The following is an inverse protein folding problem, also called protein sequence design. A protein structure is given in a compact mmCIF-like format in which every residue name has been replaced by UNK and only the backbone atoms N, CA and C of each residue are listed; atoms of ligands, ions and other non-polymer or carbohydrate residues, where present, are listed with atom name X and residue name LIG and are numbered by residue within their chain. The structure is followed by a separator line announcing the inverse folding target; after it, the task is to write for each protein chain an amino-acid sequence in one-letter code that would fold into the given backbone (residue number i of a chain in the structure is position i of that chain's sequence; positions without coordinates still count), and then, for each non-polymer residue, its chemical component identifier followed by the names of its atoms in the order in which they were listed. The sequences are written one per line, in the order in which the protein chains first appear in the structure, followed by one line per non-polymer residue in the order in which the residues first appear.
data_IF_465823101232
#
_entry.id   IF_465823101232
#
_cell.length_a   1.000
_cell.length_b   1.000
_cell.length_c   1.000
_cell.angle_alpha   90.00
_cell.angle_beta   90.00
_cell.angle_gamma   90.00
#
_symmetry.space_group_name_H-M   'P 1'
#
loop_
_entity.id
_entity.type
_entity.pdbx_description
1 polymer ?
#
# COMPACT_ATOMS: atom_id res chain seq x y z
N UNK A 1 57.98 -25.03 -13.85
CA UNK A 1 57.32 -23.92 -15.72
C UNK A 1 55.85 -24.90 -15.44
N UNK A 2 55.65 -26.31 -15.56
CA UNK A 2 54.32 -26.93 -15.51
C UNK A 2 53.35 -26.47 -14.08
N UNK A 3 53.94 -26.52 -12.84
CA UNK A 3 52.88 -26.24 -11.90
C UNK A 3 52.68 -24.48 -12.00
N UNK A 4 53.25 -23.89 -12.44
CA UNK A 4 52.69 -22.36 -12.51
C UNK A 4 51.97 -22.40 -13.47
N UNK A 5 51.53 -22.82 -14.36
CA UNK A 5 50.88 -22.91 -15.67
C UNK A 5 49.81 -23.17 -15.40
N UNK A 6 49.99 -24.50 -14.56
CA UNK A 6 48.32 -25.30 -13.98
C UNK A 6 47.80 -24.17 -12.97
N UNK A 7 48.23 -23.47 -12.28
CA UNK A 7 48.06 -22.77 -11.57
C UNK A 7 47.00 -22.19 -12.03
N UNK A 8 47.30 -21.03 -13.21
CA UNK A 8 47.01 -20.20 -13.80
C UNK A 8 45.70 -20.30 -15.08
N UNK A 9 45.84 -21.74 -15.38
CA UNK A 9 44.52 -22.26 -15.83
C UNK A 9 43.31 -22.41 -14.66
N UNK A 10 43.77 -22.73 -13.75
CA UNK A 10 42.62 -22.72 -12.01
C UNK A 10 42.19 -21.39 -12.07
N UNK A 11 43.19 -20.38 -11.75
CA UNK A 11 42.71 -19.02 -12.16
C UNK A 11 42.02 -18.77 -12.69
N UNK A 12 42.07 -19.01 -14.06
CA UNK A 12 41.11 -18.50 -15.28
C UNK A 12 39.90 -19.12 -15.04
N UNK A 13 39.98 -20.75 -14.78
CA UNK A 13 38.53 -21.31 -14.81
C UNK A 13 37.81 -20.50 -13.48
N UNK A 14 38.35 -20.17 -12.56
CA UNK A 14 37.63 -19.85 -11.13
C UNK A 14 36.73 -18.82 -11.53
N UNK A 15 37.29 -17.65 -12.42
CA UNK A 15 36.52 -16.51 -12.80
C UNK A 15 35.57 -16.70 -14.02
N UNK A 16 34.97 -17.68 -14.32
CA UNK A 16 33.90 -18.00 -14.72
C UNK A 16 32.42 -18.61 -14.03
N UNK A 17 32.97 -18.97 -12.84
CA UNK A 17 31.79 -19.10 -12.05
C UNK A 17 30.59 -18.48 -11.41
N UNK A 18 31.41 -16.87 -11.60
CA UNK A 18 30.62 -16.01 -11.38
C UNK A 18 29.88 -15.51 -12.07
N UNK A 19 29.75 -16.14 -13.53
CA UNK A 19 29.08 -15.40 -14.72
C UNK A 19 27.57 -16.57 -14.90
N UNK A 20 27.49 -17.32 -13.52
CA UNK A 20 25.93 -18.17 -13.52
C UNK A 20 25.26 -16.95 -12.90
N UNK A 21 24.40 -16.52 -14.36
CA UNK A 21 23.45 -15.50 -13.48
C UNK A 21 22.37 -16.63 -12.73
N UNK A 22 21.82 -15.39 -11.91
CA UNK A 22 20.91 -16.30 -10.73
C UNK A 22 19.93 -16.13 -11.49
N UNK A 23 19.45 -17.06 -11.74
CA UNK A 23 17.94 -17.86 -12.50
C UNK A 23 16.56 -16.74 -11.44
N UNK A 24 16.59 -16.48 -12.80
CA UNK A 24 15.47 -15.31 -12.74
C UNK A 24 14.38 -15.85 -11.25
N UNK A 25 15.01 -14.88 -10.12
CA UNK A 25 13.84 -15.24 -9.28
C UNK A 25 12.33 -14.52 -8.76
N UNK A 26 11.71 -15.58 -9.19
CA UNK A 26 9.96 -15.00 -9.94
C UNK A 26 9.87 -13.88 -8.63
N UNK A 27 9.61 -12.63 -9.10
CA UNK A 27 8.54 -11.71 -8.60
C UNK A 27 7.89 -12.35 -7.91
N UNK A 28 7.38 -13.14 -6.94
CA UNK A 28 6.78 -13.59 -6.36
C UNK A 28 5.75 -12.17 -5.75
N UNK A 29 4.83 -11.96 -6.35
CA UNK A 29 3.74 -10.91 -6.37
C UNK A 29 2.78 -11.75 -5.31
N UNK A 30 1.86 -11.38 -4.25
CA UNK A 30 0.95 -11.78 -3.60
C UNK A 30 -0.34 -11.20 -4.33
N UNK A 31 -0.97 -12.09 -3.88
CA UNK A 31 -2.22 -12.41 -5.05
C UNK A 31 -3.47 -12.43 -4.34
N UNK A 32 -2.91 -12.19 -3.12
CA UNK A 32 -4.08 -12.47 -2.23
C UNK A 32 -5.00 -11.09 -2.19
N UNK A 33 -4.44 -9.56 -2.62
CA UNK A 33 -4.94 -8.91 -2.84
C UNK A 33 -4.68 -7.90 -3.57
N UNK A 34 -5.41 -8.45 -5.07
CA UNK A 34 -4.91 -7.94 -6.03
C UNK A 34 -5.00 -6.30 -6.44
N UNK A 35 -5.69 -5.89 -6.06
CA UNK A 35 -6.09 -4.63 -5.82
C UNK A 35 -5.00 -3.68 -5.21
N UNK A 36 -4.25 -4.07 -4.54
CA UNK A 36 -3.32 -3.58 -3.46
C UNK A 36 -2.49 -2.66 -4.04
N UNK A 37 -2.18 -2.34 -5.50
CA UNK A 37 -1.47 -2.27 -6.27
C UNK A 37 -1.49 -1.22 -7.29
N UNK A 38 -3.35 -1.19 -7.29
CA UNK A 38 -3.88 -0.68 -8.40
C UNK A 38 -3.55 0.82 -8.68
N UNK A 39 -3.17 1.40 -9.81
CA UNK A 39 -2.91 2.75 -9.66
C UNK A 39 -4.32 3.90 -9.82
N UNK A 40 -5.36 2.97 -9.98
CA UNK A 40 -6.61 3.40 -9.85
C UNK A 40 -7.22 3.56 -8.67
N UNK A 41 -6.72 2.92 -7.89
CA UNK A 41 -7.34 2.67 -6.55
C UNK A 41 -6.57 3.26 -5.07
N UNK A 42 -7.38 3.77 -4.32
CA UNK A 42 -6.81 4.50 -3.38
C UNK A 42 -7.22 4.00 -2.14
N UNK A 43 -6.33 4.44 -1.32
CA UNK A 43 -6.49 3.47 0.12
C UNK A 43 -6.41 4.79 1.18
N UNK A 44 -7.30 5.19 2.23
CA UNK A 44 -7.43 5.60 3.34
C UNK A 44 -6.60 5.27 5.04
N UNK A 45 -6.12 5.96 5.64
CA UNK A 45 -5.57 5.26 7.14
C UNK A 45 -6.67 6.55 8.09
N UNK A 46 -7.83 5.64 8.73
CA UNK A 46 -8.44 6.31 9.42
C UNK A 46 -7.55 7.29 10.54
N UNK A 47 -7.55 8.39 10.80
CA UNK A 47 -6.28 8.88 11.95
C UNK A 47 -7.84 9.62 13.21
N UNK A 48 -8.77 9.31 13.23
CA UNK A 48 -9.58 9.97 14.62
C UNK A 48 -9.50 8.49 15.35
N UNK A 49 -9.34 8.79 16.47
CA UNK A 49 -9.26 7.82 17.45
C UNK A 49 -10.82 6.70 17.82
N UNK A 50 -11.98 7.49 17.22
CA UNK A 50 -13.19 6.94 16.58
C UNK A 50 -13.91 7.82 16.09
N UNK A 51 -14.46 7.23 14.54
CA UNK A 51 -14.97 7.84 13.26
C UNK A 51 -15.81 7.18 12.95
N UNK A 52 -17.12 8.38 12.98
CA UNK A 52 -18.47 7.67 12.39
C UNK A 52 -18.82 7.87 10.87
N UNK A 53 -18.99 6.80 10.30
CA UNK A 53 -19.22 6.74 8.59
C UNK A 53 -20.89 7.60 8.77
N UNK A 54 -20.84 8.40 7.33
CA UNK A 54 -22.06 9.33 7.19
C UNK A 54 -22.67 8.53 6.37
N UNK A 55 -24.21 8.11 6.64
CA UNK A 55 -25.40 7.94 5.41
C UNK A 55 -25.01 8.72 4.25
N UNK A 56 -24.74 10.14 4.00
CA UNK A 56 -24.36 10.96 2.87
C UNK A 56 -22.94 12.27 3.02
N UNK A 57 -22.25 12.30 2.14
CA UNK A 57 -21.24 13.32 2.39
C UNK A 57 -21.84 14.49 3.26
N UNK A 58 -22.00 14.59 4.40
CA UNK A 58 -22.74 15.91 5.32
C UNK A 58 -22.76 15.47 6.50
N UNK A 59 -22.33 16.81 7.27
CA UNK A 59 -21.99 16.43 8.65
C UNK A 59 -23.43 16.04 9.40
N UNK A 60 -24.44 17.30 8.72
CA UNK A 60 -25.82 16.29 9.73
C UNK A 60 -26.42 15.37 9.27
N UNK A 61 -25.74 14.33 8.23
CA UNK A 61 -26.05 12.64 7.92
C UNK A 61 -26.12 11.86 9.18
N UNK A 62 -27.20 11.14 9.26
CA UNK A 62 -26.84 9.85 10.17
C UNK A 62 -25.38 9.07 10.56
N UNK A 63 -25.06 8.85 11.43
CA UNK A 63 -24.35 7.76 11.18
C UNK A 63 -24.66 6.46 10.83
N UNK A 64 -23.91 6.03 9.62
CA UNK A 64 -24.02 4.41 9.39
C UNK A 64 -23.68 3.33 9.82
N UNK A 65 -22.27 3.56 10.27
CA UNK A 65 -21.02 2.39 10.92
C UNK A 65 -20.08 3.38 11.91
N UNK A 66 -18.99 2.31 12.33
CA UNK A 66 -17.91 2.99 12.70
C UNK A 66 -16.83 2.51 11.87
N UNK A 67 -15.34 3.22 12.63
CA UNK A 67 -13.97 2.98 12.41
C UNK A 67 -13.39 3.69 13.11
N UNK A 68 -12.07 3.44 13.48
CA UNK A 68 -10.76 3.50 14.45
C UNK A 68 -9.57 3.74 13.90
N UNK A 69 -9.30 4.61 14.54
CA UNK A 69 -7.75 5.36 14.21
C UNK A 69 -6.82 4.08 13.78
N UNK A 70 -6.29 3.99 12.61
CA UNK A 70 -5.55 3.37 11.89
C UNK A 70 -6.18 1.89 10.88
N UNK A 71 -7.39 2.33 11.33
CA UNK A 71 -8.57 1.36 10.14
C UNK A 71 -7.77 1.55 8.77
N UNK A 72 -7.63 0.66 7.67
CA UNK A 72 -7.11 0.98 6.33
C UNK A 72 -8.26 0.66 5.98
N UNK A 73 -8.68 2.01 4.79
CA UNK A 73 -10.08 1.33 4.06
C UNK A 73 -9.23 2.07 2.79
N UNK A 74 -10.74 1.02 1.34
CA UNK A 74 -10.49 0.99 0.15
C UNK A 74 -11.57 2.24 -0.01
N UNK A 75 -11.13 3.45 -0.72
CA UNK A 75 -12.11 4.67 -1.24
C UNK A 75 -12.73 3.96 -2.61
N UNK A 76 -13.91 4.31 -2.40
CA UNK A 76 -14.71 3.81 -3.84
C UNK A 76 -15.07 4.54 -4.02
N UNK A 77 -15.21 6.07 -3.72
CA UNK A 77 -15.57 7.57 -4.21
C UNK A 77 -15.46 8.92 -3.67
N UNK A 78 -15.45 9.99 -4.62
CA UNK A 78 -14.90 11.11 -3.45
C UNK A 78 -15.92 12.01 -3.80
N UNK A 79 -16.40 12.94 -3.14
CA UNK A 79 -17.41 14.35 -3.56
C UNK A 79 -16.75 15.57 -2.75
N UNK A 80 -16.39 16.07 -3.61
CA UNK A 80 -16.06 17.67 -2.99
C UNK A 80 -16.95 18.69 -3.50
N UNK A 81 -17.95 19.42 -2.12
CA UNK A 81 -19.08 20.23 -1.80
C UNK A 81 -18.19 21.76 -1.45
N UNK A 82 -18.72 22.76 -2.01
CA UNK A 82 -18.34 23.71 -1.67
C UNK A 82 -18.24 24.07 -0.13
N UNK A 83 -19.49 23.90 0.72
CA UNK A 83 -19.92 24.21 1.46
C UNK A 83 -19.17 23.11 2.98
N UNK A 84 -18.76 22.02 2.73
CA UNK A 84 -18.88 20.66 3.91
C UNK A 84 -16.89 20.26 3.47
N UNK A 85 -16.55 20.84 2.22
CA UNK A 85 -15.15 20.17 1.46
C UNK A 85 -15.63 18.70 1.36
N UNK A 86 -14.21 17.81 1.22
CA UNK A 86 -13.69 17.05 0.67
C UNK A 86 -14.26 15.74 1.42
N UNK A 87 -15.12 14.73 0.65
CA UNK A 87 -15.65 13.67 1.40
C UNK A 87 -14.90 12.66 0.45
N UNK A 88 -14.52 11.59 1.51
CA UNK A 88 -14.42 10.28 0.79
C UNK A 88 -15.66 8.98 1.29
N UNK A 89 -15.79 8.10 -0.11
CA UNK A 89 -16.57 6.87 0.16
C UNK A 89 -16.19 5.73 0.41
N UNK A 90 -16.55 4.96 1.38
CA UNK A 90 -15.99 3.51 1.90
C UNK A 90 -17.06 3.06 1.83
N UNK A 91 -16.90 1.60 2.19
CA UNK A 91 -17.58 0.43 2.06
C UNK A 91 -19.13 0.82 2.95
N UNK A 92 -18.96 1.00 4.00
CA UNK A 92 -19.59 1.36 5.38
C UNK A 92 -20.11 2.88 5.46
N UNK A 93 -19.63 3.73 4.40
CA UNK A 93 -20.34 5.05 4.29
C UNK A 93 -19.09 6.31 3.57
N UNK A 94 -19.34 7.60 4.20
CA UNK A 94 -18.45 8.81 3.86
C UNK A 94 -17.90 8.98 5.20
N UNK A 95 -16.73 9.57 4.71
CA UNK A 95 -16.31 10.28 5.87
C UNK A 95 -15.35 11.49 5.40
N UNK A 96 -15.28 12.62 6.17
CA UNK A 96 -14.73 13.61 6.14
C UNK A 96 -12.93 13.84 5.32
N UNK A 97 -12.32 14.49 4.80
CA UNK A 97 -11.65 14.79 4.33
C UNK A 97 -10.28 14.69 5.72
N UNK A 98 -10.87 15.28 6.55
CA UNK A 98 -10.24 15.47 8.09
C UNK A 98 -9.95 14.38 8.98
N UNK A 99 -11.03 13.30 8.87
CA UNK A 99 -10.71 12.18 9.85
C UNK A 99 -9.84 10.98 8.52
N UNK A 100 -9.15 11.03 7.40
CA UNK A 100 -8.34 10.43 7.42
C UNK A 100 -7.30 10.75 6.49
N UNK A 101 -6.30 9.86 5.86
CA UNK A 101 -5.64 10.39 5.35
C UNK A 101 -4.97 9.51 3.99
N UNK A 102 -5.33 10.07 2.24
CA UNK A 102 -5.21 9.05 1.58
C UNK A 102 -3.70 9.12 0.98
N UNK A 103 -3.67 7.46 0.53
CA UNK A 103 -2.54 6.66 -0.06
C UNK A 103 -2.67 6.18 -1.27
N UNK A 104 -1.69 6.04 -2.00
CA UNK A 104 -2.11 5.47 -3.96
C UNK A 104 -2.46 3.86 -3.93
N UNK A 105 -1.70 3.46 -2.94
CA UNK A 105 -1.55 1.70 -2.69
C UNK A 105 -1.92 1.76 -1.00
N UNK A 106 -2.57 0.23 -0.82
CA UNK A 106 -2.79 -0.29 -0.06
C UNK A 106 -1.15 -0.67 1.01
N UNK A 107 0.16 -0.84 0.63
CA UNK A 107 1.13 -0.63 1.65
C UNK A 107 1.41 0.43 2.06
N UNK A 108 1.47 1.20 1.56
CA UNK A 108 1.48 2.37 1.92
C UNK A 108 0.64 2.93 2.64
N UNK A 109 -0.91 2.73 2.88
CA UNK A 109 -1.49 3.20 3.86
C UNK A 109 -1.38 2.08 4.82
N UNK A 110 -1.09 0.61 4.87
CA UNK A 110 -0.46 -0.47 6.26
C UNK A 110 1.24 0.23 6.56
N UNK A 111 2.01 0.52 5.95
CA UNK A 111 2.89 1.59 6.85
C UNK A 111 2.42 2.45 8.03
N UNK A 112 1.59 3.29 7.12
CA UNK A 112 1.20 4.66 7.96
C UNK A 112 0.55 4.09 8.72
N UNK A 113 -0.51 3.03 8.92
CA UNK A 113 -1.21 3.17 10.00
C UNK A 113 -0.27 2.68 11.11
N UNK A 114 1.26 1.76 10.84
CA UNK A 114 1.63 0.67 11.90
C UNK A 114 2.55 2.13 12.31
N UNK A 115 2.72 2.83 11.99
CA UNK A 115 3.32 4.43 12.67
C UNK A 115 2.09 4.95 14.09
N UNK A 116 0.93 4.73 13.32
CA UNK A 116 -0.13 5.69 14.32
C UNK A 116 -0.38 4.55 15.55
N UNK A 117 -0.26 3.46 15.35
CA UNK A 117 0.01 2.46 16.68
C UNK A 117 0.85 3.09 17.94
#
# INVERSE_FOLDING_TARGET
MRALRAALLFAALASFVSCTKKSSEAIRLDTSEPLALAPDISWAVVLDPYAAYRLTSSWNAAAAGYCRKGDILQVTGKAALKESGVWYKFQDGWLPESAVTIYSNRYRAESAAEKLK
#
